data_IF_029129883275
#
_entry.id   IF_029129883275
#
_cell.length_a   1.000
_cell.length_b   1.000
_cell.length_c   1.000
_cell.angle_alpha   90.00
_cell.angle_beta   90.00
_cell.angle_gamma   90.00
#
_symmetry.space_group_name_H-M   'P 1'
#
loop_
_entity.id
_entity.type
_entity.pdbx_description
1 polymer ?
#
# COMPACT_ATOMS: atom_id res chain seq x y z
N UNK A 1 32.16 -6.59 3.67
CA UNK A 1 31.28 -6.91 3.87
C UNK A 1 30.77 -5.66 3.09
N UNK A 2 30.85 -5.42 1.96
CA UNK A 2 30.51 -4.05 1.52
C UNK A 2 28.66 -3.79 1.77
N UNK A 3 28.03 -2.90 2.76
CA UNK A 3 26.71 -2.98 2.91
C UNK A 3 26.39 -1.78 1.42
N UNK A 4 25.65 -2.38 0.80
CA UNK A 4 24.99 -1.70 0.16
C UNK A 4 24.19 -0.75 0.20
N UNK A 5 24.53 0.61 0.50
CA UNK A 5 23.53 2.17 1.17
C UNK A 5 22.29 1.79 -0.10
N UNK A 6 21.22 1.18 0.19
CA UNK A 6 19.78 1.87 -0.35
C UNK A 6 19.64 2.91 -0.86
N UNK A 7 20.43 3.46 -1.81
CA UNK A 7 19.77 5.17 -2.11
C UNK A 7 18.70 5.22 -3.42
N UNK A 8 17.65 5.40 -2.42
CA UNK A 8 16.12 5.63 -2.73
C UNK A 8 15.69 6.76 -2.94
N UNK A 9 15.47 6.84 -4.70
CA UNK A 9 14.81 8.52 -4.84
C UNK A 9 13.73 7.82 -5.80
N UNK A 10 12.34 8.68 -5.23
CA UNK A 10 11.11 8.45 -5.70
C UNK A 10 10.60 10.13 -5.88
N UNK A 11 9.69 9.64 -7.51
CA UNK A 11 9.16 11.15 -7.59
C UNK A 11 7.93 10.62 -7.84
N UNK A 12 6.54 11.28 -7.51
CA UNK A 12 5.44 11.43 -7.55
C UNK A 12 5.13 12.46 -8.43
N UNK A 13 3.75 11.98 -9.24
CA UNK A 13 2.77 12.95 -9.94
C UNK A 13 1.22 12.95 -9.62
N UNK A 14 0.46 13.79 -9.84
CA UNK A 14 -0.89 13.76 -10.05
C UNK A 14 -1.26 14.50 -11.29
N UNK A 15 -2.11 14.11 -11.62
CA UNK A 15 -3.01 15.28 -12.48
C UNK A 15 -4.53 14.58 -12.53
N UNK A 16 -5.31 15.80 -12.71
CA UNK A 16 -6.34 15.91 -12.38
C UNK A 16 -7.43 15.09 -14.04
N UNK A 17 -6.69 15.52 -15.07
CA UNK A 17 -7.14 15.33 -16.22
C UNK A 17 -8.46 16.32 -16.51
N UNK A 18 -9.13 15.85 -17.21
CA UNK A 18 -10.79 16.41 -17.44
C UNK A 18 -11.69 15.86 -16.41
N UNK A 19 -11.41 15.43 -15.42
CA UNK A 19 -12.51 14.82 -14.29
C UNK A 19 -13.22 15.98 -13.77
N UNK A 20 -13.90 16.11 -13.75
CA UNK A 20 -14.32 17.26 -12.73
C UNK A 20 -14.17 17.11 -10.78
N UNK A 21 -13.44 16.35 -10.73
CA UNK A 21 -12.77 15.95 -9.27
C UNK A 21 -11.66 15.30 -8.83
N UNK A 22 -10.35 15.37 -8.27
CA UNK A 22 -9.32 14.52 -7.96
C UNK A 22 -9.66 13.61 -7.30
N UNK A 23 -9.75 12.39 -7.22
CA UNK A 23 -10.34 11.32 -6.34
C UNK A 23 -9.01 10.48 -5.90
N UNK A 24 -7.64 10.48 -7.06
CA UNK A 24 -6.49 9.69 -7.24
C UNK A 24 -5.39 10.56 -5.84
N UNK A 25 -5.04 9.33 -4.75
CA UNK A 25 -4.17 9.61 -3.72
C UNK A 25 -3.04 8.90 -4.03
N UNK A 26 -1.81 9.33 -3.79
CA UNK A 26 -0.69 8.53 -3.06
C UNK A 26 -0.14 8.54 -1.99
N UNK A 27 1.27 7.98 -1.52
CA UNK A 27 1.91 7.92 -0.56
C UNK A 27 3.13 7.23 -0.87
N UNK A 28 4.33 7.56 -0.23
CA UNK A 28 5.74 7.45 -0.78
C UNK A 28 6.31 7.27 0.92
N UNK A 29 6.24 6.11 1.32
CA UNK A 29 6.87 5.66 3.04
C UNK A 29 8.17 4.78 2.82
N UNK A 30 8.89 4.91 4.22
CA UNK A 30 9.96 3.52 4.23
C UNK A 30 10.23 3.77 5.83
N UNK A 31 10.60 2.77 6.34
CA UNK A 31 11.03 2.11 7.62
C UNK A 31 12.51 1.81 7.56
N UNK A 32 13.40 2.70 8.54
CA UNK A 32 15.19 2.49 7.86
C UNK A 32 15.15 1.27 9.72
N UNK A 33 16.23 0.59 9.12
CA UNK A 33 16.68 -0.47 10.65
C UNK A 33 17.05 0.86 11.26
N UNK A 34 17.43 0.31 13.13
CA UNK A 34 17.72 0.76 14.18
C UNK A 34 19.42 1.46 13.74
N UNK A 35 20.41 0.54 12.93
CA UNK A 35 21.58 1.50 12.63
C UNK A 35 21.13 2.46 11.71
N UNK A 36 20.07 2.66 11.01
CA UNK A 36 20.14 3.97 10.06
C UNK A 36 20.71 3.16 8.55
N UNK A 37 21.51 2.20 8.60
CA UNK A 37 22.55 1.64 6.84
C UNK A 37 21.56 1.20 6.16
N UNK A 38 20.17 0.21 6.58
CA UNK A 38 19.43 -0.11 5.51
C UNK A 38 18.21 0.19 5.73
N UNK A 39 16.98 -0.12 4.55
CA UNK A 39 15.88 -0.16 5.30
C UNK A 39 14.81 -1.39 5.04
N UNK A 40 14.18 -1.51 6.59
CA UNK A 40 13.17 -2.53 6.75
C UNK A 40 12.19 -2.90 5.84
N UNK A 41 11.29 -1.81 5.26
CA UNK A 41 10.55 -1.68 3.98
C UNK A 41 10.77 -0.04 3.18
N UNK A 42 10.44 -0.69 1.90
CA UNK A 42 9.84 1.08 1.45
C UNK A 42 8.15 0.26 0.80
N UNK A 43 7.34 1.81 1.03
CA UNK A 43 5.86 1.71 0.31
C UNK A 43 5.53 2.78 -0.11
N UNK A 44 5.09 2.29 -1.82
CA UNK A 44 4.42 3.10 -2.58
C UNK A 44 3.44 3.07 -2.48
N UNK A 45 2.06 3.46 -2.19
CA UNK A 45 0.77 3.40 -2.64
C UNK A 45 0.23 4.57 -3.74
N UNK A 46 -0.67 4.02 -4.27
CA UNK A 46 -1.42 4.85 -5.57
C UNK A 46 -2.35 4.17 -5.56
N UNK A 47 -3.49 4.98 -4.78
CA UNK A 47 -5.24 4.61 -5.17
C UNK A 47 -5.71 5.57 -6.03
N UNK A 48 -6.77 4.90 -6.54
CA UNK A 48 -7.53 5.35 -7.20
C UNK A 48 -9.46 5.64 -6.57
N UNK A 49 -9.76 6.46 -5.90
CA UNK A 49 -10.82 6.72 -5.62
C UNK A 49 -12.12 6.70 -5.91
N UNK A 50 -13.21 5.86 -5.99
CA UNK A 50 -14.89 6.11 -6.71
C UNK A 50 -15.81 6.10 -5.47
N UNK A 51 -16.30 6.48 -6.22
CA UNK A 51 -17.47 7.21 -5.29
C UNK A 51 -17.25 8.74 -4.33
N UNK A 52 -15.85 9.05 -4.39
CA UNK A 52 -15.93 10.01 -3.79
C UNK A 52 -13.87 10.10 -3.22
N UNK A 53 -13.74 10.87 -3.18
CA UNK A 53 -11.78 11.20 -2.90
C UNK A 53 -11.41 10.53 -1.40
N UNK A 54 -12.53 10.12 -0.87
CA UNK A 54 -12.54 9.66 1.16
C UNK A 54 -12.03 8.57 1.04
N UNK A 55 -12.51 7.65 0.03
CA UNK A 55 -12.11 6.20 -0.23
C UNK A 55 -10.52 6.55 -0.36
N UNK A 56 -9.83 6.73 -1.51
CA UNK A 56 -8.58 7.28 -1.36
C UNK A 56 -7.78 7.60 -0.04
N UNK A 57 -8.39 8.55 0.26
CA UNK A 57 -7.75 8.94 1.81
C UNK A 57 -7.74 8.41 2.49
N UNK A 58 -8.71 7.55 2.87
CA UNK A 58 -8.59 6.12 3.73
C UNK A 58 -7.57 5.42 3.95
N UNK A 59 -7.77 4.73 2.32
CA UNK A 59 -6.69 3.81 1.84
C UNK A 59 -5.09 4.80 2.00
N UNK A 60 -4.73 5.74 1.56
CA UNK A 60 -3.64 5.84 2.32
C UNK A 60 -3.26 6.58 3.00
N UNK A 61 -4.12 6.43 4.41
CA UNK A 61 -4.04 6.83 5.57
C UNK A 61 -3.76 5.67 6.62
N UNK A 62 -4.24 4.53 6.02
CA UNK A 62 -4.49 3.14 6.98
C UNK A 62 -3.97 1.81 6.31
N UNK A 63 -3.82 1.59 5.11
CA UNK A 63 -3.17 0.64 4.25
C UNK A 63 -2.36 0.08 4.98
N UNK A 64 -0.90 1.06 5.05
CA UNK A 64 0.33 0.61 5.51
C UNK A 64 0.17 0.17 6.54
N UNK A 65 0.30 0.34 7.68
CA UNK A 65 -0.14 0.42 8.86
C UNK A 65 -1.02 -0.86 9.32
N UNK A 66 -2.05 -0.98 8.39
CA UNK A 66 -2.85 -2.32 9.01
C UNK A 66 -2.09 -3.85 7.80
N UNK A 67 -1.37 -3.58 7.23
CA UNK A 67 -0.44 -4.31 6.86
C UNK A 67 0.84 -4.60 7.57
N UNK A 68 1.54 -3.49 7.81
CA UNK A 68 3.08 -3.75 8.94
C UNK A 68 2.82 -4.08 10.60
N UNK A 69 1.68 -3.91 11.00
CA UNK A 69 0.86 -4.60 12.15
C UNK A 69 0.70 -5.96 12.11
N UNK A 70 0.72 -6.20 11.11
CA UNK A 70 0.67 -8.21 11.06
C UNK A 70 1.56 -8.95 11.54
N UNK A 71 1.66 -9.76 12.22
CA UNK A 71 3.15 -10.62 12.35
C UNK A 71 3.56 -11.31 11.14
N UNK A 72 2.78 -11.52 10.37
CA UNK A 72 3.37 -12.33 8.64
C UNK A 72 3.80 -11.31 8.14
N UNK A 73 3.90 -10.29 7.79
CA UNK A 73 4.54 -9.20 7.21
C UNK A 73 6.28 -9.42 7.58
N UNK A 74 6.29 -9.91 8.89
CA UNK A 74 7.82 -9.93 9.52
C UNK A 74 8.55 -10.93 9.33
N UNK A 75 7.79 -12.03 8.73
CA UNK A 75 8.40 -13.66 8.78
C UNK A 75 9.41 -13.42 7.61
N UNK A 76 10.06 -14.69 7.55
CA UNK A 76 11.11 -14.91 6.37
C UNK A 76 10.42 -15.61 5.88
N UNK A 77 9.10 -15.13 4.68
CA UNK A 77 8.42 -16.33 4.13
C UNK A 77 7.71 -15.37 3.02
N UNK A 78 7.66 -15.58 1.66
CA UNK A 78 7.13 -14.58 1.23
C UNK A 78 5.69 -15.38 1.21
N UNK A 79 5.11 -15.99 1.38
CA UNK A 79 4.00 -16.54 1.42
C UNK A 79 3.28 -16.14 2.27
N UNK A 80 3.91 -16.04 3.18
CA UNK A 80 3.32 -15.34 5.01
C UNK A 80 3.29 -13.83 4.88
N UNK A 81 4.09 -13.03 3.81
CA UNK A 81 4.46 -11.70 3.34
C UNK A 81 3.37 -11.09 2.70
N UNK A 82 3.00 -12.08 1.61
CA UNK A 82 1.60 -12.39 0.95
C UNK A 82 0.36 -11.62 1.69
N UNK A 83 0.51 -12.98 2.48
CA UNK A 83 -1.17 -13.18 3.13
C UNK A 83 -1.04 -11.90 4.15
N UNK A 84 -0.12 -11.01 4.39
CA UNK A 84 -0.28 -9.95 5.52
C UNK A 84 -0.85 -8.74 4.58
N UNK A 85 0.04 -8.72 3.34
CA UNK A 85 -0.64 -7.48 2.57
C UNK A 85 -1.64 -8.05 2.08
N UNK A 86 -2.39 -9.31 1.46
CA UNK A 86 -4.32 -9.48 1.51
C UNK A 86 -4.90 -8.85 2.68
N UNK A 87 -4.54 -9.49 3.50
CA UNK A 87 -5.52 -9.61 5.37
C UNK A 87 -5.37 -7.69 4.93
N UNK A 88 -3.81 -6.87 5.09
CA UNK A 88 -3.61 -5.50 5.64
C UNK A 88 -4.93 -4.67 4.05
N UNK A 89 -5.05 -5.15 2.72
CA UNK A 89 -5.86 -4.61 2.03
C UNK A 89 -7.37 -4.94 2.03
N UNK A 90 -7.94 -6.10 2.77
CA UNK A 90 -9.17 -6.43 3.13
C UNK A 90 -9.80 -5.61 4.40
N UNK A 91 -8.70 -5.58 5.62
CA UNK A 91 -8.93 -4.93 6.56
C UNK A 91 -9.10 -3.69 6.26
N UNK A 92 -8.00 -2.85 5.61
CA UNK A 92 -8.61 -1.71 5.48
C UNK A 92 -10.04 -1.47 4.24
N UNK A 93 -10.02 -2.16 3.16
CA UNK A 93 -11.51 -2.14 2.78
C UNK A 93 -12.84 -1.99 3.72
N UNK A 94 -12.87 -3.02 4.11
CA UNK A 94 -13.91 -3.23 5.42
C UNK A 94 -13.92 -2.37 6.39
N UNK A 95 -12.81 -1.95 6.83
CA UNK A 95 -12.56 -0.79 7.76
C UNK A 95 -13.18 0.44 7.25
N UNK A 96 -12.75 0.61 6.12
CA UNK A 96 -13.17 2.24 5.12
C UNK A 96 -14.46 2.00 5.30
N UNK A 97 -15.77 0.86 4.98
CA UNK A 97 -17.23 0.50 4.87
C UNK A 97 -17.72 1.11 6.08
N UNK A 98 -17.24 0.75 6.93
CA UNK A 98 -17.61 1.26 8.35
C UNK A 98 -17.53 2.97 8.35
N UNK A 99 -16.67 3.61 7.79
CA UNK A 99 -16.54 5.09 8.06
C UNK A 99 -17.02 6.04 7.19
N UNK A 100 -16.40 5.63 6.25
CA UNK A 100 -16.86 6.46 4.12
C UNK A 100 -18.31 5.71 4.04
N UNK A 101 -18.67 4.76 3.80
CA UNK A 101 -19.96 4.25 3.26
C UNK A 101 -19.69 3.05 2.72
N UNK A 102 -20.96 2.45 2.26
CA UNK A 102 -20.52 1.11 1.36
C UNK A 102 -20.32 1.23 -0.06
N UNK A 103 -21.20 2.69 -0.37
CA UNK A 103 -21.13 3.18 -1.62
C UNK A 103 -19.67 3.57 -2.04
N UNK A 104 -18.63 3.63 -1.50
CA UNK A 104 -17.17 4.31 -1.71
C UNK A 104 -16.03 2.83 -1.56
N UNK A 105 -15.43 2.96 -2.87
CA UNK A 105 -14.32 1.78 -2.55
C UNK A 105 -12.94 2.56 -3.58
N UNK A 106 -11.66 1.51 -3.54
CA UNK A 106 -10.55 2.20 -4.10
C UNK A 106 -9.96 1.20 -4.77
N UNK A 107 -9.25 1.35 -5.86
CA UNK A 107 -8.34 0.38 -6.56
C UNK A 107 -7.39 0.82 -6.26
N UNK A 108 -6.77 -0.08 -5.98
CA UNK A 108 -4.78 0.51 -5.12
C UNK A 108 -4.11 -0.28 -5.84
N UNK A 109 -2.88 0.52 -6.59
CA UNK A 109 -1.37 -0.31 -7.39
C UNK A 109 -0.37 0.09 -6.20
N UNK A 110 0.04 -0.99 -5.26
CA UNK A 110 1.17 0.00 -4.32
C UNK A 110 1.93 -1.23 -4.53
N UNK A 111 3.44 -1.15 -4.37
CA UNK A 111 4.17 -1.97 -4.29
C UNK A 111 5.02 -1.75 -2.64
N UNK A 112 5.43 -3.33 -1.91
CA UNK A 112 6.15 -2.61 -0.90
C UNK A 112 7.21 -3.77 -0.94
N UNK A 113 8.20 -3.86 -0.33
CA UNK A 113 9.32 -3.81 -0.46
C UNK A 113 9.83 -3.98 1.07
N UNK A 114 9.45 -5.75 1.61
CA UNK A 114 10.57 -6.14 2.57
C UNK A 114 11.80 -6.22 2.58
N UNK A 115 12.82 -5.28 3.16
CA UNK A 115 14.27 -5.35 2.91
C UNK A 115 15.29 -5.98 4.35
N UNK A 116 14.42 -6.91 4.26
CA UNK A 116 14.98 -7.94 5.83
C UNK A 116 15.64 -8.90 4.94
N UNK A 117 16.83 -9.16 5.18
CA UNK A 117 17.96 -9.83 4.81
C UNK A 117 17.46 -11.12 5.36
N UNK A 118 17.34 -13.02 4.31
CA UNK A 118 18.03 -12.46 3.52
C UNK A 118 17.28 -12.09 1.85
N UNK A 119 16.01 -12.02 1.80
CA UNK A 119 15.11 -11.54 1.10
C UNK A 119 14.57 -10.14 0.47
N UNK A 120 14.45 -9.72 -1.10
CA UNK A 120 14.30 -9.14 -1.58
C UNK A 120 12.41 -9.51 -1.75
N UNK A 121 11.52 -9.17 -1.08
CA UNK A 121 10.35 -10.08 -1.73
C UNK A 121 9.66 -8.59 -1.88
N UNK A 122 8.93 -8.35 -3.31
CA UNK A 122 8.64 -7.76 -3.86
C UNK A 122 7.23 -8.35 -4.81
N UNK A 123 5.92 -7.53 -4.23
CA UNK A 123 4.75 -7.62 -4.76
C UNK A 123 3.98 -6.27 -5.56
N UNK A 124 4.31 -6.56 -6.68
CA UNK A 124 3.41 -6.04 -7.71
C UNK A 124 1.84 -6.03 -7.90
N UNK A 125 0.52 -5.24 -7.51
CA UNK A 125 -0.35 -5.29 -7.56
C UNK A 125 -1.23 -6.36 -7.55
N UNK A 126 -1.98 -5.99 -6.46
CA UNK A 126 -3.28 -6.96 -6.43
C UNK A 126 -4.39 -6.54 -6.67
N UNK A 127 -4.68 -7.04 -8.31
CA UNK A 127 -6.03 -6.35 -7.53
C UNK A 127 -7.37 -7.51 -7.61
N UNK A 128 -7.58 -7.02 -6.56
CA UNK A 128 -8.87 -8.17 -5.74
C UNK A 128 -10.14 -8.32 -7.04
N UNK A 129 -10.23 -9.18 -7.05
CA UNK A 129 -11.38 -9.53 -8.33
C UNK A 129 -12.80 -9.29 -6.66
N UNK A 130 -12.97 -8.02 -6.75
CA UNK A 130 -14.46 -7.71 -6.59
C UNK A 130 -15.39 -7.21 -7.96
N UNK A 131 -16.32 -8.22 -8.54
CA UNK A 131 -17.27 -8.05 -9.20
C UNK A 131 -17.64 -6.08 -8.48
N UNK A 132 -16.91 -5.58 -9.34
CA UNK A 132 -16.99 -4.07 -9.10
C UNK A 132 -18.59 -3.70 -10.44
N UNK A 133 -19.84 -3.91 -9.90
CA UNK A 133 -20.36 -3.36 -10.19
C UNK A 133 -20.63 -1.63 -10.22
N UNK A 134 -20.18 -0.80 -10.95
CA UNK A 134 -20.62 0.24 -11.18
C UNK A 134 -22.39 -0.31 -11.55
N UNK A 135 -23.33 0.06 -10.83
CA UNK A 135 -24.44 0.68 -11.01
C UNK A 135 -25.42 0.86 -9.84
#
# INVERSE_FOLDING_TARGET
>A
MSTSEINLRVTGQSSQGGRRYMEDAFVVAYQQTEDKKDLEYAFFGIFDGHGGREAAQYAKNNLLDNIVTLKQFWLDDDDMVLSAIRDGFLNTHLAMWKEVGFAFSFLSIFTICSCHPPQHTTVDGMEFPGDFRSD
#
